data_IF_964476367741
#
_entry.id   IF_964476367741
#
_cell.length_a   1.000
_cell.length_b   1.000
_cell.length_c   1.000
_cell.angle_alpha   90.00
_cell.angle_beta   90.00
_cell.angle_gamma   90.00
#
_symmetry.space_group_name_H-M   'P 1'
#
loop_
_entity.id
_entity.type
_entity.pdbx_description
1 polymer ?
#
# COMPACT_ATOMS: atom_id res chain seq x y z
N UNK A 1 25.24 0.14 10.57
CA UNK A 1 25.13 1.23 10.86
C UNK A 1 25.38 2.30 9.52
N UNK A 2 26.73 1.95 9.38
CA UNK A 2 27.66 2.72 8.32
C UNK A 2 27.19 2.32 6.75
N UNK A 3 27.07 1.42 6.51
CA UNK A 3 26.48 1.64 4.98
C UNK A 3 26.03 2.08 4.43
N UNK A 4 24.32 1.96 5.07
CA UNK A 4 23.07 2.46 4.16
C UNK A 4 23.43 4.27 4.75
N UNK A 5 23.69 5.04 5.92
CA UNK A 5 23.80 6.39 5.78
C UNK A 5 25.22 6.70 4.75
N UNK A 6 26.40 6.02 4.40
CA UNK A 6 27.36 6.42 3.90
C UNK A 6 27.08 6.28 2.33
N UNK A 7 25.79 5.34 1.61
CA UNK A 7 25.13 5.46 0.66
C UNK A 7 24.25 6.67 0.31
N UNK A 8 23.53 6.68 1.41
CA UNK A 8 22.60 7.93 1.08
C UNK A 8 23.90 9.16 1.32
N UNK A 9 24.46 9.60 2.14
CA UNK A 9 25.32 10.74 1.95
C UNK A 9 26.24 10.55 0.33
N UNK A 10 26.76 9.66 -0.15
CA UNK A 10 27.06 9.27 -1.10
C UNK A 10 25.90 10.17 -2.55
N UNK A 11 25.10 9.58 -2.33
CA UNK A 11 23.67 10.13 -3.25
C UNK A 11 23.66 11.82 -3.57
N UNK A 12 23.68 11.85 -1.53
CA UNK A 12 23.70 13.98 -1.31
C UNK A 12 25.12 14.71 -2.21
N UNK A 13 25.77 13.85 -2.37
CA UNK A 13 27.31 14.66 -2.83
C UNK A 13 27.07 14.53 -4.43
N UNK A 14 26.63 13.58 -4.92
CA UNK A 14 26.07 13.62 -6.09
C UNK A 14 25.14 14.25 -6.77
N UNK A 15 24.07 14.72 -5.87
CA UNK A 15 23.14 15.70 -6.30
C UNK A 15 21.65 15.14 -6.56
N UNK A 16 21.54 13.74 -6.58
CA UNK A 16 20.82 13.43 -6.53
C UNK A 16 19.46 12.65 -5.79
N UNK A 17 20.21 13.15 -4.62
CA UNK A 17 18.94 12.72 -2.99
C UNK A 17 18.01 13.92 -3.43
N UNK A 18 16.77 13.73 -2.51
CA UNK A 18 15.78 14.70 -2.70
C UNK A 18 16.02 16.11 -1.69
N UNK A 19 15.74 17.09 -2.43
CA UNK A 19 16.42 18.21 -1.68
C UNK A 19 15.74 18.64 0.30
N UNK A 20 16.25 18.72 1.11
CA UNK A 20 16.25 18.47 2.16
C UNK A 20 16.51 17.39 3.04
N UNK A 21 16.26 16.55 2.44
CA UNK A 21 16.74 15.04 3.23
C UNK A 21 18.04 14.96 3.34
N UNK A 22 17.76 14.46 5.15
CA UNK A 22 18.91 14.47 5.84
C UNK A 22 19.64 12.89 5.91
N UNK A 23 20.74 12.53 5.15
CA UNK A 23 21.38 11.06 4.98
C UNK A 23 20.94 10.53 6.21
N UNK A 24 21.79 10.73 7.09
CA UNK A 24 21.58 10.59 8.39
C UNK A 24 20.23 9.60 9.34
N UNK A 25 19.44 10.93 9.22
CA UNK A 25 18.05 10.75 9.75
C UNK A 25 17.33 9.75 8.97
N UNK A 26 17.24 9.48 7.48
CA UNK A 26 16.73 8.80 6.47
C UNK A 26 17.26 7.34 6.91
N UNK A 27 18.76 7.11 7.16
CA UNK A 27 19.13 5.59 7.17
C UNK A 27 18.29 5.15 8.90
N UNK A 28 18.98 6.27 9.55
CA UNK A 28 18.19 5.48 10.92
C UNK A 28 16.49 5.27 10.69
N UNK A 29 15.92 6.18 10.05
CA UNK A 29 14.29 5.65 9.88
C UNK A 29 14.28 4.07 9.41
N UNK A 30 15.20 3.98 8.17
CA UNK A 30 15.24 2.78 7.71
C UNK A 30 15.64 1.56 8.26
N UNK A 31 16.75 1.97 9.51
CA UNK A 31 17.24 0.86 10.73
C UNK A 31 15.67 0.48 11.81
N UNK A 32 15.07 1.50 12.21
CA UNK A 32 13.68 1.35 12.74
C UNK A 32 12.87 0.70 11.92
N UNK A 33 12.72 0.96 10.69
CA UNK A 33 11.45 0.46 10.06
C UNK A 33 11.79 -1.24 10.35
N UNK A 34 13.00 -1.25 9.53
CA UNK A 34 13.60 -2.88 10.14
C UNK A 34 13.13 -3.75 10.90
N UNK A 35 13.69 -3.02 11.98
CA UNK A 35 13.80 -3.77 13.65
C UNK A 35 12.29 -3.99 13.95
N UNK A 36 11.35 -3.21 13.39
CA UNK A 36 10.31 -2.98 14.27
C UNK A 36 9.43 -4.45 12.92
N UNK A 37 9.96 -4.56 11.98
CA UNK A 37 9.28 -5.33 11.01
C UNK A 37 9.92 -6.71 11.28
N UNK A 38 11.17 -6.49 12.14
CA UNK A 38 11.90 -7.92 12.18
C UNK A 38 11.26 -8.40 14.01
N UNK A 39 10.77 -7.79 14.93
CA UNK A 39 9.87 -7.78 15.94
C UNK A 39 9.09 -7.99 15.30
N UNK A 40 7.80 -7.75 14.35
CA UNK A 40 6.72 -8.18 14.45
C UNK A 40 6.23 -9.78 14.02
N UNK A 41 7.44 -9.99 12.99
CA UNK A 41 7.83 -11.15 12.54
C UNK A 41 8.32 -12.58 13.59
N UNK A 42 8.88 -11.56 14.22
CA UNK A 42 9.49 -13.23 15.13
C UNK A 42 8.59 -13.49 16.69
N UNK A 43 7.69 -12.65 17.25
CA UNK A 43 7.32 -12.37 18.22
C UNK A 43 5.92 -12.12 18.25
N UNK A 44 4.58 -13.18 18.20
CA UNK A 44 3.45 -13.37 17.85
C UNK A 44 2.55 -12.13 18.92
N UNK A 45 1.88 -11.92 18.70
CA UNK A 45 0.89 -11.24 19.29
C UNK A 45 -0.67 -12.11 19.60
N UNK A 46 -0.61 -11.49 21.21
CA UNK A 46 -1.88 -12.27 21.70
C UNK A 46 -2.71 -11.30 22.63
N UNK A 47 -3.96 -11.40 22.07
CA UNK A 47 -5.39 -10.26 22.02
C UNK A 47 -6.47 -11.06 22.67
N UNK A 48 -7.15 -10.33 23.55
CA UNK A 48 -8.30 -11.07 24.01
C UNK A 48 -9.28 -10.99 22.94
N UNK A 49 -9.93 -11.86 22.35
CA UNK A 49 -10.70 -11.49 21.14
C UNK A 49 -11.99 -11.12 21.54
N UNK A 50 -12.30 -10.54 22.54
CA UNK A 50 -13.27 -9.37 22.79
C UNK A 50 -12.79 -8.11 22.84
N UNK A 51 -11.87 -8.02 23.00
CA UNK A 51 -11.22 -6.65 22.70
C UNK A 51 -11.08 -6.18 21.31
N UNK A 52 -12.20 -5.47 20.70
CA UNK A 52 -12.34 -5.15 19.15
C UNK A 52 -11.38 -4.11 18.88
N UNK A 53 -11.15 -2.85 19.93
CA UNK A 53 -10.03 -2.12 19.75
C UNK A 53 -8.69 -2.41 19.67
N UNK A 54 -8.36 -3.06 20.59
CA UNK A 54 -7.02 -3.75 20.23
C UNK A 54 -6.39 -4.29 19.38
N UNK A 55 -7.13 -5.42 18.59
CA UNK A 55 -7.65 -6.51 17.86
C UNK A 55 -7.49 -5.12 16.42
N UNK A 56 -8.24 -4.04 16.43
CA UNK A 56 -7.78 -3.54 15.48
C UNK A 56 -6.66 -2.65 14.97
N UNK A 57 -6.38 -1.59 16.64
CA UNK A 57 -5.17 -1.29 16.75
C UNK A 57 -3.87 -2.09 16.49
N UNK A 58 -3.49 -3.53 16.90
CA UNK A 58 -2.76 -4.50 16.13
C UNK A 58 -2.45 -4.91 14.78
N UNK A 59 -3.94 -4.50 13.80
CA UNK A 59 -4.00 -4.86 12.53
C UNK A 59 -3.19 -3.18 11.79
N UNK A 60 -3.41 -2.32 12.40
CA UNK A 60 -3.42 -0.81 12.11
C UNK A 60 -1.76 -1.18 12.16
N UNK A 61 -1.01 -1.79 13.24
CA UNK A 61 0.62 -1.66 13.49
C UNK A 61 0.99 -2.63 12.34
N UNK A 62 0.08 -3.41 11.91
CA UNK A 62 1.13 -4.32 10.61
C UNK A 62 0.73 -3.76 9.47
N UNK A 63 -0.03 -3.13 9.47
CA UNK A 63 -0.32 -2.38 7.91
C UNK A 63 0.45 -0.79 8.04
N UNK A 64 1.46 -0.38 9.17
CA UNK A 64 2.05 0.38 9.09
C UNK A 64 3.39 0.21 8.76
N UNK A 65 3.52 -1.27 9.36
CA UNK A 65 4.88 -1.80 9.07
C UNK A 65 5.01 -2.24 7.18
N UNK A 66 3.46 -2.52 6.97
CA UNK A 66 3.30 -2.77 5.22
C UNK A 66 3.02 -4.00 5.08
N UNK A 67 2.31 -4.98 6.07
CA UNK A 67 1.41 -6.15 6.36
C UNK A 67 0.24 -5.76 5.54
N UNK A 68 -0.04 -6.63 4.62
CA UNK A 68 -1.24 -6.79 4.07
C UNK A 68 -1.98 -7.86 5.14
N UNK A 69 -3.49 -7.72 4.94
CA UNK A 69 -3.98 -8.28 5.27
C UNK A 69 -4.34 -9.87 5.64
N UNK A 70 -3.31 -10.39 3.77
CA UNK A 70 -3.68 -12.22 4.09
C UNK A 70 -1.91 -12.48 3.96
N UNK A 71 -1.30 -11.70 4.62
CA UNK A 71 -0.17 -12.12 5.38
C UNK A 71 -0.07 -11.99 6.69
N UNK A 72 -1.00 -11.91 7.08
CA UNK A 72 -1.17 -11.92 9.04
C UNK A 72 -2.03 -13.24 9.24
N UNK A 73 -1.76 -14.27 10.11
CA UNK A 73 -2.33 -15.89 10.56
C UNK A 73 -2.96 -15.17 11.72
N UNK A 74 -4.14 -15.46 11.84
CA UNK A 74 -4.88 -15.12 13.36
C UNK A 74 -5.21 -16.62 13.38
N UNK A 75 -4.75 -16.96 14.86
CA UNK A 75 -5.30 -18.43 15.07
C UNK A 75 -5.79 -18.13 16.77
N UNK A 76 -6.48 -19.04 17.04
CA UNK A 76 -6.95 -19.17 18.56
C UNK A 76 -5.57 -20.28 19.66
N UNK A 77 -5.05 -19.55 20.37
CA UNK A 77 -4.55 -19.96 21.26
C UNK A 77 -5.48 -21.85 22.02
N UNK A 78 -5.46 -22.71 21.81
CA UNK A 78 -5.69 -23.47 22.39
C UNK A 78 -6.01 -23.54 23.98
N UNK A 79 -4.99 -23.27 24.95
CA UNK A 79 -4.66 -23.30 26.28
C UNK A 79 -5.74 -22.02 27.19
N UNK A 80 -5.07 -20.54 26.26
CA UNK A 80 -4.96 -18.99 26.89
C UNK A 80 -6.57 -18.72 26.10
N UNK A 81 -7.13 -19.36 25.13
CA UNK A 81 -8.39 -18.74 24.09
C UNK A 81 -8.05 -17.52 23.74
N UNK A 82 -7.17 -17.22 23.58
CA UNK A 82 -6.33 -15.80 22.80
C UNK A 82 -6.65 -15.69 21.77
N UNK A 83 -6.49 -14.68 20.58
CA UNK A 83 -6.35 -14.59 19.45
C UNK A 83 -4.70 -14.35 19.35
N UNK A 84 -4.43 -15.06 18.54
CA UNK A 84 -2.48 -15.11 17.62
C UNK A 84 -2.47 -14.08 16.92
N UNK A 85 -1.79 -13.13 16.46
CA UNK A 85 -1.40 -12.57 15.20
C UNK A 85 -0.38 -12.63 14.99
N UNK A 86 -0.32 -13.75 14.12
CA UNK A 86 1.96 -13.57 13.53
C UNK A 86 1.74 -13.23 11.74
N UNK A 87 2.29 -12.09 11.39
CA UNK A 87 2.81 -11.61 10.60
C UNK A 87 3.39 -13.12 9.65
N UNK A 88 3.54 -13.20 8.85
CA UNK A 88 3.66 -14.09 7.57
C UNK A 88 4.62 -13.21 6.31
N UNK A 89 5.95 -14.36 5.96
CA UNK A 89 6.09 -13.85 4.48
C UNK A 89 5.68 -14.53 3.68
N UNK A 90 5.28 -14.64 2.56
CA UNK A 90 4.83 -14.77 1.48
C UNK A 90 6.22 -14.78 0.25
N UNK A 91 5.79 -15.72 -0.31
CA UNK A 91 6.84 -15.92 -1.39
C UNK A 91 6.40 -15.03 -2.57
N UNK A 92 7.83 -14.67 -3.10
CA UNK A 92 7.84 -13.29 -4.34
C UNK A 92 7.07 -14.15 -5.33
N UNK A 93 5.93 -13.17 -5.70
CA UNK A 93 4.69 -13.00 -7.01
C UNK A 93 3.84 -13.33 -6.41
N UNK A 94 3.51 -13.29 -4.96
CA UNK A 94 2.29 -14.07 -4.62
C UNK A 94 1.29 -13.22 -4.85
N UNK A 95 1.23 -11.53 -4.42
CA UNK A 95 0.51 -10.77 -4.61
C UNK A 95 0.20 -10.60 -5.79
N UNK A 96 1.05 -10.44 -7.20
CA UNK A 96 0.95 -10.17 -8.40
C UNK A 96 0.00 -11.81 -8.97
N UNK A 97 0.20 -12.61 -8.67
CA UNK A 97 -0.34 -13.79 -9.12
C UNK A 97 -2.00 -13.86 -8.21
N UNK A 98 -2.12 -13.83 -7.09
CA UNK A 98 -3.30 -13.27 -6.69
C UNK A 98 -4.16 -12.22 -7.55
N UNK A 99 -3.63 -11.06 -7.60
CA UNK A 99 -4.07 -10.06 -8.41
C UNK A 99 -4.73 -10.19 -9.66
N UNK A 100 -4.00 -11.30 -10.50
CA UNK A 100 -4.30 -11.62 -11.82
C UNK A 100 -5.36 -12.89 -11.48
N UNK A 101 -5.13 -13.56 -10.45
CA UNK A 101 -6.72 -14.50 -10.56
C UNK A 101 -7.54 -13.79 -10.26
N UNK A 102 -7.72 -12.77 -9.31
CA UNK A 102 -8.94 -12.24 -8.89
C UNK A 102 -9.37 -11.51 -9.92
N UNK A 103 -8.66 -10.38 -10.74
CA UNK A 103 -9.45 -9.29 -11.19
C UNK A 103 -8.63 -9.27 -13.02
N UNK A 104 -7.45 -9.87 -13.06
CA UNK A 104 -6.89 -9.96 -14.44
C UNK A 104 -6.23 -9.40 -14.89
N UNK A 105 -5.77 -8.15 -13.55
CA UNK A 105 -4.59 -7.00 -13.68
C UNK A 105 -3.03 -7.84 -13.47
N UNK A 106 -2.06 -7.44 -14.47
CA UNK A 106 -0.44 -7.91 -14.28
C UNK A 106 0.09 -6.96 -13.98
N UNK A 107 0.76 -6.65 -12.74
CA UNK A 107 1.71 -6.04 -12.16
C UNK A 107 2.69 -5.75 -11.55
N UNK A 108 3.45 -5.27 -11.07
CA UNK A 108 4.53 -5.60 -9.57
C UNK A 108 3.69 -5.92 -8.64
N UNK A 109 5.02 -6.34 -7.93
CA UNK A 109 4.38 -7.20 -6.39
C UNK A 109 3.72 -6.21 -5.40
N UNK A 110 4.32 -4.46 -5.60
CA UNK A 110 4.55 -3.74 -4.84
C UNK A 110 3.30 -3.24 -5.42
N UNK A 111 2.78 -3.03 -6.69
CA UNK A 111 1.61 -2.63 -7.36
C UNK A 111 0.17 -3.12 -6.81
N UNK A 112 1.05 -4.25 -7.03
CA UNK A 112 -0.37 -5.60 -6.49
C UNK A 112 -0.79 -5.41 -5.19
N UNK A 113 0.08 -5.56 -4.21
CA UNK A 113 -0.09 -5.15 -2.42
C UNK A 113 -0.77 -3.78 -2.29
N UNK A 114 -0.73 -2.99 -3.27
CA UNK A 114 -1.53 -1.81 -2.61
C UNK A 114 -2.83 -2.09 -3.79
N UNK A 115 -2.78 -2.10 -4.89
CA UNK A 115 -4.70 -2.84 -5.17
C UNK A 115 -5.11 -3.59 -4.31
N UNK A 116 -4.46 -4.95 -3.95
CA UNK A 116 -5.70 -5.86 -3.00
C UNK A 116 -5.69 -5.33 -2.08
N UNK A 117 -4.96 -4.13 -0.79
CA UNK A 117 -4.82 -3.27 -0.25
C UNK A 117 -6.17 -2.37 -0.28
N UNK A 118 -6.32 -1.96 -1.36
CA UNK A 118 -7.91 -1.05 -2.07
C UNK A 118 -9.12 -2.35 -2.04
N UNK A 119 -9.21 -3.34 -2.43
CA UNK A 119 -10.05 -4.28 -2.57
C UNK A 119 -10.17 -4.84 -0.90
N UNK A 120 -9.35 -5.06 -0.05
CA UNK A 120 -9.48 -5.64 1.51
C UNK A 120 -10.45 -4.66 1.75
N UNK A 121 -9.81 -3.00 1.97
CA UNK A 121 -10.97 -2.25 2.36
C UNK A 121 -12.28 -2.06 2.07
N UNK A 122 -12.50 -1.85 0.75
CA UNK A 122 -13.59 -3.05 0.19
C UNK A 122 -14.61 -3.49 0.87
N UNK A 123 -14.10 -4.71 0.28
CA UNK A 123 -14.63 -5.69 0.81
C UNK A 123 -15.08 -6.29 2.19
N UNK A 124 -14.02 -5.71 3.46
CA UNK A 124 -14.18 -4.80 4.09
C UNK A 124 -15.42 -4.13 5.25
N UNK A 125 -16.11 -3.29 3.82
CA UNK A 125 -16.84 -2.17 4.56
C UNK A 125 -18.62 -3.15 4.05
N UNK A 126 -18.23 -4.10 2.63
CA UNK A 126 -19.37 -5.05 2.20
C UNK A 126 -19.79 -6.47 2.85
N UNK A 127 -19.00 -6.07 3.87
CA UNK A 127 -18.97 -7.74 4.66
C UNK A 127 -20.22 -8.53 4.87
N UNK A 128 -21.50 -7.67 4.84
CA UNK A 128 -22.59 -7.78 5.29
C UNK A 128 -23.09 -8.61 4.25
N UNK A 129 -23.04 -8.26 2.79
CA UNK A 129 -23.66 -8.94 1.58
C UNK A 129 -23.16 -10.29 1.44
N UNK A 130 -22.66 -11.21 2.22
CA UNK A 130 -22.69 -12.57 1.75
C UNK A 130 -21.67 -12.94 0.74
N UNK A 131 -21.24 -12.35 -0.31
CA UNK A 131 -20.72 -12.60 -1.70
C UNK A 131 -19.36 -13.00 -1.32
N UNK A 132 -19.12 -14.27 -2.75
CA UNK A 132 -17.49 -14.67 -2.57
C UNK A 132 -16.76 -13.88 -2.63
N UNK A 133 -15.51 -13.87 -2.71
CA UNK A 133 -14.53 -13.00 -3.03
C UNK A 133 -14.05 -12.75 -4.52
N UNK A 134 -14.44 -13.72 -5.04
CA UNK A 134 -14.38 -13.40 -6.75
C UNK A 134 -15.58 -12.39 -7.27
N UNK A 135 -16.94 -12.85 -6.55
CA UNK A 135 -18.21 -11.78 -6.85
C UNK A 135 -17.61 -10.02 -6.12
N UNK A 136 -17.29 -9.64 -5.15
CA UNK A 136 -16.92 -8.52 -4.02
C UNK A 136 -15.06 -8.15 -5.36
N UNK A 137 -14.40 -9.25 -6.14
CA UNK A 137 -13.24 -8.54 -6.48
C UNK A 137 -13.97 -7.95 -8.00
N UNK A 138 -15.24 -7.95 -8.52
CA UNK A 138 -15.64 -7.74 -9.94
C UNK A 138 -16.40 -6.63 -9.50
N UNK A 139 -17.32 -6.52 -8.15
CA UNK A 139 -18.01 -5.29 -7.80
C UNK A 139 -17.13 -4.09 -7.33
N UNK A 140 -15.49 -4.73 -6.63
CA UNK A 140 -14.33 -3.32 -6.40
C UNK A 140 -14.23 -2.75 -7.64
N UNK A 141 -13.69 -3.61 -9.11
CA UNK A 141 -13.93 -3.25 -10.37
C UNK A 141 -14.32 -1.95 -10.93
N UNK A 142 -15.72 -3.05 -10.92
CA UNK A 142 -16.93 -1.91 -11.45
C UNK A 142 -16.99 -0.35 -10.75
N UNK A 143 -16.80 -0.61 -9.37
CA UNK A 143 -17.30 0.36 -8.42
C UNK A 143 -16.23 1.57 -7.89
N UNK A 144 -15.03 0.82 -8.19
CA UNK A 144 -13.67 1.44 -7.88
C UNK A 144 -12.53 1.55 -8.34
N UNK A 145 -12.50 0.58 -9.07
CA UNK A 145 -11.19 0.86 -10.12
C UNK A 145 -11.92 1.72 -11.42
N UNK A 146 -12.46 1.21 -11.88
CA UNK A 146 -13.39 1.58 -13.21
C UNK A 146 -13.94 2.96 -12.97
N UNK A 147 -14.48 3.05 -12.08
CA UNK A 147 -14.81 4.99 -12.18
C UNK A 147 -13.65 6.19 -11.79
N UNK A 148 -12.89 5.59 -11.07
CA UNK A 148 -11.11 5.79 -10.87
C UNK A 148 -10.41 6.41 -11.96
N UNK A 149 -10.86 5.32 -13.01
CA UNK A 149 -9.80 5.22 -14.32
C UNK A 149 -10.63 6.24 -15.37
N UNK A 150 -12.06 6.28 -15.70
CA UNK A 150 -13.04 6.61 -16.36
C UNK A 150 -12.80 8.10 -15.81
N UNK A 151 -12.45 8.63 -14.73
CA UNK A 151 -12.37 9.79 -14.40
C UNK A 151 -11.03 10.47 -15.25
N UNK A 152 -10.22 9.93 -15.57
CA UNK A 152 -9.24 10.45 -16.35
C UNK A 152 -9.65 10.74 -17.95
N UNK A 153 -9.43 12.00 -17.74
CA UNK A 153 -9.67 12.36 -19.44
C UNK A 153 -9.04 11.31 -20.73
N UNK A 154 -9.89 11.24 -21.45
CA UNK A 154 -9.36 9.76 -22.62
C UNK A 154 -8.39 10.21 -23.43
N UNK A 155 -8.26 11.58 -23.71
CA UNK A 155 -6.69 11.85 -24.37
C UNK A 155 -5.49 11.38 -23.44
N UNK A 156 -5.74 11.22 -22.33
CA UNK A 156 -4.48 10.86 -20.99
C UNK A 156 -4.45 9.28 -20.97
N UNK A 157 -5.68 8.45 -20.95
CA UNK A 157 -5.91 7.32 -20.21
C UNK A 157 -4.65 6.34 -20.90
N UNK A 158 -4.43 6.32 -22.14
CA UNK A 158 -3.40 5.36 -22.43
C UNK A 158 -1.76 5.75 -22.16
N UNK A 159 -1.78 7.19 -21.51
CA UNK A 159 -0.02 7.38 -21.44
C UNK A 159 0.12 6.62 -20.56
N UNK A 160 -0.35 5.72 -19.76
CA UNK A 160 -0.03 4.79 -18.52
C UNK A 160 -0.98 3.87 -18.26
N UNK A 161 -0.20 2.12 -18.03
CA UNK A 161 -1.24 0.97 -17.84
C UNK A 161 -1.70 1.64 -16.77
N UNK A 162 -3.37 1.15 -16.95
CA UNK A 162 -4.15 1.29 -15.94
C UNK A 162 -3.81 0.83 -14.72
N UNK A 163 -3.42 -0.02 -14.29
CA UNK A 163 -3.30 -0.68 -13.01
C UNK A 163 -1.82 0.00 -12.12
N UNK A 164 -0.76 0.60 -13.10
CA UNK A 164 -0.27 1.75 -12.18
C UNK A 164 -1.09 3.30 -12.20
N UNK A 165 -1.80 3.46 -13.02
CA UNK A 165 -2.32 5.16 -13.10
C UNK A 165 -2.82 4.74 -11.40
N UNK A 166 -3.89 3.86 -11.40
CA UNK A 166 -4.66 3.91 -10.31
C UNK A 166 -3.82 3.49 -9.05
N UNK A 167 -2.50 2.86 -9.01
CA UNK A 167 -1.34 2.51 -8.33
C UNK A 167 -0.83 3.99 -7.54
N UNK A 168 -0.72 5.00 -8.68
CA UNK A 168 -0.42 6.28 -8.38
C UNK A 168 -1.34 7.21 -7.67
N UNK A 169 -2.21 7.17 -8.14
CA UNK A 169 -3.59 7.72 -7.66
C UNK A 169 -3.59 7.35 -6.12
N UNK A 170 -3.65 6.20 -5.74
CA UNK A 170 -3.61 5.73 -4.07
C UNK A 170 -2.48 6.16 -3.59
N UNK A 171 -1.36 6.50 -4.27
CA UNK A 171 -0.05 7.11 -3.67
C UNK A 171 -0.57 8.58 -3.41
N UNK A 172 -1.19 8.89 -4.02
CA UNK A 172 -1.35 10.26 -4.37
C UNK A 172 -2.28 10.99 -3.20
N UNK A 173 -3.23 10.21 -3.22
CA UNK A 173 -4.75 10.23 -2.36
C UNK A 173 -3.51 10.13 -1.00
N UNK A 174 -3.04 9.14 -0.66
CA UNK A 174 -2.45 9.18 0.49
C UNK A 174 -1.31 10.26 0.92
N UNK A 175 -0.37 10.76 -0.51
CA UNK A 175 0.57 12.01 0.58
C UNK A 175 -0.32 13.35 0.81
N UNK A 176 -1.50 13.68 0.11
CA UNK A 176 -2.74 14.68 -0.50
C UNK A 176 -3.47 14.27 1.31
N UNK A 177 -3.84 13.30 1.54
CA UNK A 177 -4.30 13.07 3.24
C UNK A 177 -3.25 13.16 4.33
N UNK A 178 -1.91 13.18 4.20
CA UNK A 178 -1.55 13.25 5.51
C UNK A 178 -0.94 15.03 5.28
N UNK A 179 -0.95 15.60 4.37
CA UNK A 179 -0.94 17.36 3.93
C UNK A 179 -2.06 17.74 4.78
N UNK A 180 -3.11 17.03 4.55
CA UNK A 180 -4.07 17.95 5.23
C UNK A 180 -5.02 17.40 6.26
N UNK A 181 -4.32 16.13 6.97
CA UNK A 181 -4.49 15.62 8.06
C UNK A 181 -5.95 14.62 8.31
N UNK A 182 -6.38 14.52 6.87
CA UNK A 182 -7.81 13.99 6.70
C UNK A 182 -7.64 13.52 5.44
N UNK A 183 -8.42 11.65 5.57
CA UNK A 183 -8.63 11.33 3.63
C UNK A 183 -9.45 12.66 2.97
N UNK A 184 -8.56 12.59 1.55
CA UNK A 184 -9.31 13.50 0.45
C UNK A 184 -10.09 12.81 -0.01
N UNK A 185 -10.39 11.36 -0.47
CA UNK A 185 -11.24 10.53 -1.18
C UNK A 185 -10.52 10.23 -2.28
N UNK A 186 -11.02 9.77 -3.33
CA UNK A 186 -10.41 9.11 -4.36
C UNK A 186 -10.73 10.05 -5.24
N UNK A 187 -11.64 10.71 -5.80
CA UNK A 187 -12.08 11.54 -6.63
C UNK A 187 -11.28 12.64 -6.75
N UNK A 188 -11.18 13.60 -5.89
CA UNK A 188 -10.12 14.76 -5.75
C UNK A 188 -8.74 14.08 -5.56
N UNK A 189 -8.63 13.11 -5.44
CA UNK A 189 -6.70 12.65 -5.85
C UNK A 189 -6.60 12.30 -6.90
N UNK A 190 -7.81 11.44 -7.76
CA UNK A 190 -7.67 11.90 -9.13
C UNK A 190 -7.72 12.91 -9.57
N UNK A 191 -8.44 14.08 -9.79
CA UNK A 191 -8.46 14.63 -10.13
C UNK A 191 -7.04 15.68 -10.18
N UNK A 192 -6.26 15.48 -8.78
CA UNK A 192 -5.40 16.20 -8.62
C UNK A 192 -4.27 15.53 -9.11
N UNK A 193 -3.93 14.24 -9.44
CA UNK A 193 -3.31 13.55 -10.02
C UNK A 193 -3.01 14.04 -11.67
N UNK A 194 -4.64 14.33 -11.81
CA UNK A 194 -4.42 14.23 -13.45
C UNK A 194 -3.62 15.93 -13.81
N UNK A 195 -4.00 16.78 -13.18
CA UNK A 195 -3.41 18.04 -12.90
C UNK A 195 -2.22 18.04 -12.64
N UNK A 196 -1.68 17.19 -11.97
CA UNK A 196 -0.22 17.82 -10.61
C UNK A 196 0.87 16.85 -11.30
N UNK A 197 0.57 15.60 -11.73
CA UNK A 197 1.39 14.27 -12.30
C UNK A 197 1.34 13.84 -13.28
N UNK A 198 -0.04 13.42 -13.88
CA UNK A 198 0.14 12.86 -15.06
C UNK A 198 0.38 13.38 -16.22
N UNK A 199 0.29 14.73 -16.26
CA UNK A 199 0.66 15.86 -17.70
C UNK A 199 2.55 15.64 -17.75
N UNK A 200 2.95 15.78 -16.50
CA UNK A 200 4.50 15.62 -16.55
C UNK A 200 5.43 14.06 -16.39
N UNK A 201 4.67 13.13 -16.22
CA UNK A 201 4.73 11.83 -16.29
C UNK A 201 5.12 11.31 -17.70
N UNK A 202 6.34 10.44 -17.75
CA UNK A 202 6.57 9.73 -19.21
C UNK A 202 6.41 8.31 -19.32
N UNK A 203 5.80 7.90 -20.58
CA UNK A 203 5.45 6.41 -20.68
C UNK A 203 6.70 5.36 -20.13
N UNK A 204 7.58 5.78 -19.30
CA UNK A 204 8.51 4.60 -18.91
C UNK A 204 8.25 4.95 -17.69
N UNK A 205 7.35 5.62 -16.86
CA UNK A 205 7.41 5.29 -15.52
C UNK A 205 8.10 5.94 -14.77
N UNK A 206 8.82 6.89 -15.06
CA UNK A 206 10.01 7.83 -14.31
C UNK A 206 9.57 9.57 -14.08
N UNK A 207 9.61 10.14 -12.85
CA UNK A 207 9.32 11.27 -12.93
C UNK A 207 10.38 12.18 -13.54
N UNK A 208 9.99 13.22 -13.90
CA UNK A 208 11.26 14.71 -14.25
C UNK A 208 11.43 15.16 -12.82
N UNK A 209 12.25 15.21 -12.06
CA UNK A 209 12.38 16.03 -11.45
C UNK A 209 12.37 17.61 -11.29
N UNK A 210 11.55 18.38 -11.07
CA UNK A 210 11.20 19.72 -11.52
C UNK A 210 12.62 20.22 -11.08
N UNK A 211 12.93 21.19 -12.27
CA UNK A 211 14.45 21.93 -12.11
C UNK A 211 13.98 22.75 -11.15
#
# INVERSE_FOLDING_TARGET
MFNVAAELEDLSLSGVLYPGMDPVRAAEAVIRRYRRIWAALKDRQLLDPKDRHAVEGAMRVLHDLGFAVEEVAITIDGDTQMLSFQPKLVAAGYHSARLRDLMGLETEELQAKRLLASFDRYRAREEKSGASVTEMAKKWFLEVFEPVINRVPEAMRDRVEHAQMFHEILENRWYLSEGKGFDVGLDFATDNYVTDILPFRRDSGVDIAAQ
#
